data_IF_928637365137
#
_entry.id   IF_928637365137
#
_cell.length_a   1.000
_cell.length_b   1.000
_cell.length_c   1.000
_cell.angle_alpha   90.00
_cell.angle_beta   90.00
_cell.angle_gamma   90.00
#
_symmetry.space_group_name_H-M   'P 1'
#
loop_
_entity.id
_entity.type
_entity.pdbx_description
1 polymer ?
#
# COMPACT_ATOMS: atom_id res chain seq x y z
N UNK A 1 0.35 38.47 -1.75
CA UNK A 1 0.46 37.72 -3.37
C UNK A 1 1.42 38.58 -4.10
N UNK A 2 2.04 38.19 -5.29
CA UNK A 2 2.59 38.46 -6.59
C UNK A 2 1.39 39.39 -7.33
N UNK A 3 1.30 40.50 -7.72
CA UNK A 3 0.58 40.83 -8.53
C UNK A 3 -0.35 40.39 -9.84
N UNK A 4 0.69 39.30 -10.01
CA UNK A 4 0.23 38.55 -11.41
C UNK A 4 -0.54 37.39 -10.91
N UNK A 5 -0.43 36.46 -10.08
CA UNK A 5 -0.96 35.82 -8.96
C UNK A 5 -2.30 36.56 -8.98
N UNK A 6 -2.35 37.64 -8.15
CA UNK A 6 -3.65 38.11 -7.66
C UNK A 6 -4.55 38.41 -9.41
N UNK A 7 -3.97 39.25 -10.27
CA UNK A 7 -4.19 39.25 -11.53
C UNK A 7 -5.43 37.89 -11.87
N UNK A 8 -4.82 36.96 -12.14
CA UNK A 8 -5.15 35.53 -12.32
C UNK A 8 -6.39 35.16 -11.09
N UNK A 9 -5.95 34.86 -9.84
CA UNK A 9 -6.76 34.73 -9.14
C UNK A 9 -8.02 35.41 -8.47
N UNK A 10 -8.05 36.75 -8.72
CA UNK A 10 -9.00 37.69 -8.85
C UNK A 10 -10.24 37.87 -9.74
N UNK A 11 -8.97 38.56 -11.30
CA UNK A 11 -9.12 39.12 -11.94
C UNK A 11 -10.02 37.86 -13.23
N UNK A 12 -9.50 37.21 -13.13
CA UNK A 12 -9.59 35.40 -13.96
C UNK A 12 -9.09 35.99 -15.48
N UNK A 13 -7.56 36.88 -15.59
CA UNK A 13 -6.73 37.30 -16.44
C UNK A 13 -5.71 36.17 -17.24
N UNK A 14 -6.17 35.38 -17.39
CA UNK A 14 -5.70 34.27 -18.18
C UNK A 14 -4.54 34.85 -18.99
N UNK A 15 -4.70 35.77 -20.00
CA UNK A 15 -3.52 36.40 -20.73
C UNK A 15 -1.88 37.00 -19.46
N UNK A 16 -2.46 36.75 -18.57
CA UNK A 16 -0.87 37.53 -18.08
C UNK A 16 -0.03 36.36 -17.26
N UNK A 17 -0.83 35.05 -17.74
CA UNK A 17 -0.33 33.89 -17.26
C UNK A 17 1.63 33.67 -18.20
N UNK A 18 1.29 33.69 -19.58
CA UNK A 18 2.44 33.72 -19.98
C UNK A 18 3.86 34.65 -18.96
N UNK A 19 3.21 35.62 -18.69
CA UNK A 19 4.07 36.76 -17.74
C UNK A 19 4.50 36.34 -16.53
N UNK A 20 3.60 35.20 -16.19
CA UNK A 20 3.42 34.71 -14.67
C UNK A 20 5.17 33.81 -14.77
N UNK A 21 5.04 33.18 -15.85
CA UNK A 21 6.02 32.26 -16.11
C UNK A 21 7.44 32.54 -16.25
N UNK A 22 7.65 33.76 -16.41
CA UNK A 22 8.81 34.43 -16.58
C UNK A 22 9.31 35.36 -15.04
N UNK A 23 8.62 35.09 -14.53
CA UNK A 23 8.55 35.70 -12.51
C UNK A 23 9.61 34.63 -12.27
N UNK A 24 10.43 35.46 -11.31
CA UNK A 24 11.65 34.41 -10.76
C UNK A 24 10.65 33.61 -9.45
N UNK A 25 11.19 32.45 -9.17
CA UNK A 25 10.71 31.54 -8.55
C UNK A 25 10.64 31.87 -7.08
N UNK A 26 11.56 32.65 -6.71
CA UNK A 26 12.05 33.30 -5.25
C UNK A 26 10.52 34.18 -5.20
N UNK A 27 10.10 35.22 -5.95
CA UNK A 27 9.41 36.00 -6.34
C UNK A 27 7.71 35.96 -5.90
N UNK A 28 7.55 34.72 -6.59
CA UNK A 28 6.38 33.36 -6.58
C UNK A 28 6.20 33.45 -5.05
N UNK A 29 7.01 33.00 -4.69
CA UNK A 29 6.78 31.96 -3.32
C UNK A 29 6.95 33.08 -1.65
N UNK A 30 6.88 34.68 -2.22
CA UNK A 30 6.89 35.49 -1.19
C UNK A 30 5.74 35.80 -0.48
N UNK A 31 4.02 35.47 -0.71
CA UNK A 31 3.21 35.69 -0.41
C UNK A 31 2.39 34.40 -0.77
N UNK A 32 2.68 32.80 0.16
CA UNK A 32 1.75 31.69 -0.56
C UNK A 32 0.61 31.68 0.13
N UNK A 33 0.30 32.14 1.05
CA UNK A 33 -0.93 32.15 2.35
C UNK A 33 -2.25 32.78 1.90
N UNK A 34 -1.91 33.51 0.84
CA UNK A 34 -3.38 34.68 0.42
C UNK A 34 -3.53 33.76 -0.82
N UNK A 35 -2.87 33.23 -1.23
CA UNK A 35 -2.78 32.40 -3.16
C UNK A 35 -3.34 31.17 -2.16
N UNK A 36 -2.67 30.15 -1.64
CA UNK A 36 -3.97 29.47 -1.20
C UNK A 36 -5.20 29.55 -0.98
N UNK A 37 -5.19 30.80 0.08
CA UNK A 37 -7.00 30.82 0.38
C UNK A 37 -8.11 31.52 -0.58
N UNK A 38 -7.06 32.27 -1.85
CA UNK A 38 -8.03 32.43 -2.91
C UNK A 38 -7.86 31.27 -3.80
N UNK A 39 -7.40 30.29 -3.94
CA UNK A 39 -7.30 29.10 -4.93
C UNK A 39 -8.32 28.02 -4.14
N UNK A 40 -8.55 27.96 -2.76
CA UNK A 40 -9.52 27.35 -2.53
C UNK A 40 -10.94 27.63 -2.80
N UNK A 41 -10.91 29.17 -2.32
CA UNK A 41 -12.30 29.70 -2.91
C UNK A 41 -12.86 29.55 -4.05
N UNK A 42 -12.19 29.39 -5.41
CA UNK A 42 -12.38 29.23 -6.59
C UNK A 42 -12.48 27.13 -6.60
N UNK A 43 -11.82 26.27 -6.24
CA UNK A 43 -11.89 24.77 -6.17
C UNK A 43 -13.54 24.49 -5.62
N UNK A 44 -13.52 25.28 -4.31
CA UNK A 44 -15.22 25.48 -3.75
C UNK A 44 -16.13 25.70 -4.38
N UNK A 45 -16.07 26.37 -5.48
CA UNK A 45 -17.18 27.15 -5.94
C UNK A 45 -18.13 26.27 -6.72
N UNK A 46 -19.00 26.17 -6.75
CA UNK A 46 -20.22 25.06 -7.21
C UNK A 46 -19.66 25.24 -8.48
N UNK A 47 -19.96 26.51 -9.10
CA UNK A 47 -19.65 27.05 -10.72
C UNK A 47 -18.40 26.05 -11.54
N UNK A 48 -17.63 25.71 -10.46
CA UNK A 48 -15.97 25.63 -10.77
C UNK A 48 -16.05 24.44 -11.61
N UNK A 49 -16.68 23.16 -11.67
CA UNK A 49 -16.91 21.76 -12.75
C UNK A 49 -17.25 22.43 -14.08
N UNK A 50 -17.97 23.87 -14.18
CA UNK A 50 -18.73 23.90 -15.29
C UNK A 50 -17.92 25.39 -15.98
N UNK A 51 -16.88 25.93 -14.92
CA UNK A 51 -16.30 27.20 -15.50
C UNK A 51 -15.12 26.81 -16.13
N UNK A 52 -14.72 26.77 -17.20
CA UNK A 52 -13.60 26.77 -17.61
C UNK A 52 -12.19 27.67 -17.68
N UNK A 53 -12.84 28.47 -17.25
CA UNK A 53 -11.93 30.00 -17.13
C UNK A 53 -11.30 29.57 -15.40
N UNK A 54 -11.96 29.16 -14.57
CA UNK A 54 -11.97 29.06 -13.21
C UNK A 54 -11.00 27.72 -13.51
N UNK A 55 -11.06 26.36 -13.92
CA UNK A 55 -10.30 25.72 -13.67
C UNK A 55 -8.91 26.12 -14.39
N UNK A 56 -8.76 26.78 -15.98
CA UNK A 56 -7.75 27.01 -16.51
C UNK A 56 -6.73 27.96 -15.16
N UNK A 57 -7.28 28.82 -14.60
CA UNK A 57 -6.74 29.76 -13.56
C UNK A 57 -5.79 28.98 -12.38
N UNK A 58 -7.17 27.72 -11.68
CA UNK A 58 -6.28 26.92 -10.70
C UNK A 58 -5.40 26.03 -11.35
N UNK A 59 -5.18 25.57 -12.61
CA UNK A 59 -4.60 24.63 -13.28
C UNK A 59 -2.99 25.59 -13.60
N UNK A 60 -3.28 26.60 -13.58
CA UNK A 60 -1.58 27.51 -14.00
C UNK A 60 -1.47 27.86 -12.83
N UNK A 61 -2.09 28.28 -11.56
CA UNK A 61 -1.80 28.60 -9.90
C UNK A 61 -0.76 27.69 -9.91
N UNK A 62 -1.70 26.43 -9.67
CA UNK A 62 -0.97 25.49 -9.41
C UNK A 62 0.51 24.61 -9.87
N UNK A 63 0.37 24.36 -11.06
CA UNK A 63 1.50 24.04 -11.54
C UNK A 63 2.63 25.21 -11.42
N UNK A 64 2.47 26.68 -11.52
CA UNK A 64 3.21 27.62 -10.66
C UNK A 64 3.86 27.38 -9.87
N UNK A 65 2.82 27.46 -8.60
CA UNK A 65 3.20 27.12 -7.23
C UNK A 65 4.15 25.83 -7.60
N UNK A 66 3.81 24.24 -7.36
CA UNK A 66 4.33 23.49 -7.61
C UNK A 66 6.32 23.52 -8.29
N UNK A 67 5.62 24.26 -9.49
CA UNK A 67 7.56 24.70 -9.84
C UNK A 67 8.33 25.62 -9.04
N UNK A 68 7.47 26.45 -8.26
CA UNK A 68 8.33 27.30 -7.66
C UNK A 68 8.75 26.82 -6.19
N UNK A 69 8.33 26.43 -5.64
CA UNK A 69 8.65 24.97 -4.48
C UNK A 69 9.35 24.23 -5.02
N UNK A 70 9.30 23.30 -5.73
CA UNK A 70 10.65 22.36 -6.04
C UNK A 70 11.81 22.96 -6.56
N UNK A 71 11.72 24.24 -7.84
CA UNK A 71 12.85 24.80 -8.10
C UNK A 71 13.52 25.76 -6.83
N UNK A 72 12.83 26.02 -5.98
CA UNK A 72 13.45 26.89 -4.36
C UNK A 72 14.13 25.93 -3.49
N UNK A 73 13.54 24.39 -3.37
CA UNK A 73 13.87 23.27 -2.43
C UNK A 73 13.14 23.53 -1.29
N UNK A 74 11.65 24.09 -1.20
CA UNK A 74 11.05 24.70 -0.42
C UNK A 74 9.98 23.73 0.36
N UNK A 75 9.99 22.64 -0.18
CA UNK A 75 8.89 21.46 0.31
C UNK A 75 8.57 21.93 1.15
N UNK A 76 9.34 21.48 2.47
CA UNK A 76 8.80 21.31 4.21
C UNK A 76 8.10 22.36 4.29
N UNK A 77 8.43 23.51 4.09
CA UNK A 77 7.76 25.02 4.32
C UNK A 77 6.20 25.07 3.94
N UNK A 78 5.56 24.28 2.20
CA UNK A 78 4.55 24.14 2.24
C UNK A 78 3.59 23.00 1.74
N UNK A 79 4.47 22.09 2.35
CA UNK A 79 3.94 20.48 2.57
C UNK A 79 2.51 20.88 2.94
N UNK A 80 2.39 21.31 4.22
CA UNK A 80 1.09 21.23 5.03
C UNK A 80 -0.14 21.95 4.08
N UNK A 81 0.02 23.06 3.43
CA UNK A 81 -0.74 24.32 2.98
C UNK A 81 -1.14 23.13 1.26
N UNK A 82 -0.14 22.81 0.63
CA UNK A 82 -0.11 21.83 -0.51
C UNK A 82 -1.52 20.49 0.00
N UNK A 83 -0.79 19.81 0.84
CA UNK A 83 -1.76 18.60 1.35
C UNK A 83 -2.94 19.04 1.90
N UNK A 84 -3.39 19.99 2.62
CA UNK A 84 -4.65 21.13 2.73
C UNK A 84 -5.61 21.11 1.93
N UNK A 85 -4.84 21.97 0.59
CA UNK A 85 -5.42 21.74 -1.26
C UNK A 85 -5.80 20.65 -1.46
N UNK A 86 -5.06 19.68 -1.04
CA UNK A 86 -5.37 18.55 -1.69
C UNK A 86 -6.79 17.49 -1.22
N UNK A 87 -6.84 17.90 0.25
CA UNK A 87 -7.52 17.52 1.10
C UNK A 87 -8.86 18.06 1.07
N UNK A 88 -8.89 19.47 0.57
CA UNK A 88 -10.19 20.11 0.29
C UNK A 88 -10.86 19.89 -0.96
N UNK A 89 -9.60 19.52 -1.92
CA UNK A 89 -10.12 18.85 -3.44
C UNK A 89 -10.88 17.78 -3.37
N UNK A 90 -10.53 16.56 -2.32
CA UNK A 90 -10.62 15.22 -2.36
C UNK A 90 -12.52 14.97 -1.60
N UNK A 91 -12.83 16.27 -1.76
CA UNK A 91 -14.00 16.52 -0.70
C UNK A 91 -15.05 16.42 -2.71
N UNK A 92 -14.67 17.03 -3.57
CA UNK A 92 -15.66 16.29 -4.55
C UNK A 92 -15.40 15.53 -5.61
N UNK A 93 -16.23 15.37 -6.33
CA UNK A 93 -16.81 14.36 -6.86
C UNK A 93 -15.22 14.01 -7.97
N UNK A 94 -14.30 13.04 -8.16
CA UNK A 94 -13.49 12.90 -8.52
C UNK A 94 -13.67 12.60 -10.45
N UNK A 95 -14.94 12.01 -10.53
CA UNK A 95 -15.58 11.83 -11.83
C UNK A 95 -16.56 12.91 -12.20
N UNK A 96 -16.62 13.10 -14.10
CA UNK A 96 -18.43 13.71 -14.20
C UNK A 96 -18.09 12.89 -15.69
N UNK A 97 -19.48 13.11 -15.53
CA UNK A 97 -20.31 12.89 -16.68
C UNK A 97 -19.93 13.80 -18.41
N UNK A 98 -19.61 13.19 -18.98
CA UNK A 98 -20.23 14.21 -20.38
C UNK A 98 -21.01 14.43 -21.04
N UNK A 99 -20.97 15.15 -22.09
CA UNK A 99 -22.05 15.53 -22.91
C UNK A 99 -22.20 13.93 -23.43
N UNK A 100 -21.66 12.72 -23.79
CA UNK A 100 -22.34 11.48 -24.33
C UNK A 100 -22.34 10.62 -22.82
N UNK A 101 -23.07 10.95 -21.80
CA UNK A 101 -22.95 9.82 -20.33
C UNK A 101 -21.55 9.08 -20.25
N UNK A 102 -20.57 9.34 -20.18
CA UNK A 102 -19.42 8.60 -20.22
C UNK A 102 -18.98 9.68 -19.29
N UNK A 103 -18.36 8.72 -18.60
CA UNK A 103 -17.74 9.73 -17.04
C UNK A 103 -16.11 9.86 -17.54
N UNK A 104 -15.86 10.87 -17.19
CA UNK A 104 -14.69 11.49 -17.52
C UNK A 104 -13.89 12.17 -16.69
N UNK A 105 -12.37 12.40 -16.23
CA UNK A 105 -12.35 12.86 -15.18
C UNK A 105 -12.52 14.59 -14.51
N UNK A 106 -13.26 14.50 -13.86
CA UNK A 106 -13.37 15.91 -13.53
C UNK A 106 -12.48 17.07 -13.08
N UNK A 107 -12.37 18.74 -13.16
CA UNK A 107 -11.21 18.86 -12.50
C UNK A 107 -10.47 18.96 -11.68
N UNK A 108 -11.32 18.67 -10.58
CA UNK A 108 -10.68 18.00 -9.18
C UNK A 108 -9.68 16.91 -9.37
N UNK A 109 -10.03 15.84 -9.96
CA UNK A 109 -9.36 14.87 -10.39
C UNK A 109 -7.96 14.97 -10.93
N UNK A 110 -7.67 15.82 -11.88
CA UNK A 110 -6.72 16.58 -12.40
C UNK A 110 -5.88 17.47 -11.94
N UNK A 111 -6.46 18.24 -10.44
CA UNK A 111 -5.74 18.67 -9.36
C UNK A 111 -5.54 17.59 -8.92
N UNK A 112 -5.91 16.77 -7.93
CA UNK A 112 -5.78 16.20 -7.05
C UNK A 112 -4.39 14.74 -7.68
N UNK A 113 -4.43 14.99 -8.92
CA UNK A 113 -3.27 13.47 -9.98
C UNK A 113 -2.06 14.86 -9.50
N UNK A 114 -2.50 16.11 -10.10
CA UNK A 114 -1.09 16.92 -9.92
C UNK A 114 -0.10 17.20 -8.71
N UNK A 115 -1.24 17.13 -7.45
CA UNK A 115 -0.50 17.43 -6.34
C UNK A 115 -0.09 16.47 -5.68
N UNK A 116 -0.64 14.72 -6.11
CA UNK A 116 -0.30 13.96 -5.47
C UNK A 116 1.25 13.88 -6.34
N UNK A 117 1.42 13.76 -7.13
CA UNK A 117 2.78 13.49 -8.15
C UNK A 117 3.83 14.51 -7.43
N UNK A 118 3.09 15.99 -7.31
CA UNK A 118 4.17 16.79 -7.13
C UNK A 118 4.80 16.23 -5.63
N UNK A 119 3.76 16.18 -4.76
CA UNK A 119 3.83 15.71 -3.07
C UNK A 119 4.51 14.34 -3.03
N UNK A 120 4.66 13.63 -4.25
CA UNK A 120 5.37 11.98 -3.84
C UNK A 120 6.79 12.08 -4.92
N UNK A 121 6.97 13.38 -5.42
CA UNK A 121 8.35 13.48 -5.89
C UNK A 121 9.33 13.18 -5.14
N UNK A 122 9.09 14.08 -3.46
CA UNK A 122 9.69 14.00 -2.07
C UNK A 122 9.35 12.74 -0.89
N UNK A 123 9.10 11.66 -1.65
CA UNK A 123 8.62 10.68 -1.08
C UNK A 123 10.02 9.74 0.11
N UNK A 124 10.75 10.39 -0.22
CA UNK A 124 12.01 9.86 0.62
C UNK A 124 12.12 11.35 2.11
N UNK A 125 11.50 12.20 2.03
CA UNK A 125 11.51 13.18 2.99
C UNK A 125 10.23 12.82 4.30
N UNK A 126 10.01 12.55 5.47
CA UNK A 126 9.56 12.31 6.31
C UNK A 126 8.91 13.33 6.72
N UNK A 127 9.05 14.80 6.50
CA UNK A 127 8.36 15.17 7.30
C UNK A 127 7.52 16.15 6.10
N UNK A 128 7.31 15.47 4.90
CA UNK A 128 6.27 15.72 3.35
C UNK A 128 5.48 14.62 3.95
N UNK A 129 5.75 13.41 4.07
CA UNK A 129 5.43 12.47 3.95
C UNK A 129 4.48 11.93 5.03
N UNK A 130 5.03 12.84 6.43
CA UNK A 130 3.88 12.55 7.24
C UNK A 130 2.77 12.91 7.37
N UNK A 131 2.42 14.76 6.31
CA UNK A 131 1.31 15.11 6.15
C UNK A 131 0.82 13.99 4.94
N UNK A 132 0.97 13.84 3.64
CA UNK A 132 1.16 13.31 2.58
C UNK A 132 0.17 12.16 2.77
N UNK A 133 0.97 11.31 3.27
CA UNK A 133 0.50 9.59 3.54
C UNK A 133 -1.04 9.93 3.91
N UNK A 134 -1.53 10.04 5.06
CA UNK A 134 -3.29 9.95 5.56
C UNK A 134 -3.88 10.58 4.96
N UNK A 135 -3.65 11.60 3.60
CA UNK A 135 -5.11 12.52 2.56
C UNK A 135 -4.49 11.66 1.50
N UNK A 136 -3.61 11.19 1.25
CA UNK A 136 -3.34 10.15 0.04
C UNK A 136 -4.10 8.94 -0.04
N UNK A 137 -4.02 8.77 1.22
CA UNK A 137 -4.50 7.29 1.82
C UNK A 137 -6.55 7.45 1.59
N UNK A 138 -7.02 8.15 1.37
CA UNK A 138 -8.06 8.94 0.96
C UNK A 138 -8.88 8.75 -0.43
N UNK A 139 -7.50 8.84 -1.43
CA UNK A 139 -7.39 8.98 -2.78
C UNK A 139 -7.88 7.18 -3.39
N UNK A 140 -7.05 6.46 -2.69
CA UNK A 140 -7.97 5.03 -2.61
C UNK A 140 -9.05 4.51 -2.59
N UNK A 141 -10.01 5.19 -2.21
CA UNK A 141 -11.24 4.97 -2.03
C UNK A 141 -11.85 6.10 -3.17
N UNK A 142 -11.53 6.97 -3.97
CA UNK A 142 -12.21 7.55 -5.16
C UNK A 142 -12.26 6.15 -5.84
N UNK A 143 -13.53 6.86 -6.76
CA UNK A 143 -14.30 6.46 -8.13
C UNK A 143 -13.36 6.41 -9.17
N UNK A 144 -12.21 7.34 -9.07
CA UNK A 144 -11.49 7.32 -10.67
C UNK A 144 -10.84 6.21 -10.35
N UNK A 145 -10.55 5.03 -11.17
CA UNK A 145 -9.50 3.78 -11.11
C UNK A 145 -8.22 4.85 -11.64
N UNK A 146 -8.18 5.45 -12.12
CA UNK A 146 -6.72 5.79 -13.19
C UNK A 146 -6.00 6.21 -11.57
N UNK A 147 -6.93 7.48 -10.81
CA UNK A 147 -6.28 8.04 -9.49
C UNK A 147 -5.82 7.03 -8.70
N UNK A 148 -6.67 5.58 -8.09
CA UNK A 148 -6.44 4.85 -7.02
C UNK A 148 -4.95 3.80 -7.42
N UNK A 149 -4.86 3.91 -8.77
CA UNK A 149 -3.82 3.58 -9.39
C UNK A 149 -2.37 4.20 -9.41
N UNK A 150 -2.55 5.33 -9.65
CA UNK A 150 -1.36 6.30 -9.12
C UNK A 150 -0.72 6.48 -7.73
N UNK A 151 -1.86 6.61 -6.97
CA UNK A 151 -2.13 6.43 -5.72
C UNK A 151 -1.17 4.88 -5.34
N UNK A 152 -1.77 4.20 -5.62
CA UNK A 152 -1.29 2.97 -5.40
C UNK A 152 0.45 2.72 -5.53
N UNK A 153 0.66 3.33 -6.59
CA UNK A 153 2.06 3.01 -6.95
C UNK A 153 2.46 3.61 -6.50
N UNK A 154 2.34 5.34 -5.79
CA UNK A 154 2.99 5.97 -4.75
C UNK A 154 3.14 5.39 -3.39
N UNK A 155 2.22 4.90 -3.07
CA UNK A 155 2.16 4.16 -1.84
C UNK A 155 3.19 3.04 -1.23
N UNK A 156 3.21 2.26 -2.80
CA UNK A 156 4.57 1.20 -2.88
C UNK A 156 5.75 1.74 -2.96
N UNK A 157 5.43 3.74 -3.39
CA UNK A 157 7.21 3.83 -3.48
C UNK A 157 7.75 4.19 -1.94
N UNK A 158 6.91 5.08 -0.84
CA UNK A 158 6.82 5.50 0.12
C UNK A 158 6.93 4.29 1.28
N UNK A 159 6.21 3.02 0.99
CA UNK A 159 6.76 1.91 1.73
C UNK A 159 8.47 1.93 1.93
N UNK A 160 9.26 1.92 1.17
CA UNK A 160 10.78 1.55 1.65
C UNK A 160 11.32 2.91 2.64
N UNK A 161 10.83 3.76 2.30
CA UNK A 161 11.14 4.68 3.57
C UNK A 161 10.63 5.49 4.41
N UNK A 162 9.23 5.54 4.60
CA UNK A 162 8.43 5.40 5.33
C UNK A 162 7.33 4.53 6.43
N UNK A 163 8.28 3.51 6.61
CA UNK A 163 7.09 2.33 6.50
C UNK A 163 6.82 2.30 8.23
N UNK A 164 7.39 3.30 8.85
CA UNK A 164 6.07 3.62 10.05
C UNK A 164 5.30 4.55 9.92
N UNK A 165 4.59 5.90 9.35
CA UNK A 165 3.71 6.15 8.97
C UNK A 165 2.85 5.75 8.21
N UNK A 166 3.42 4.76 7.34
CA UNK A 166 2.36 4.02 6.60
C UNK A 166 1.76 2.75 7.83
N UNK A 167 2.68 2.19 8.77
CA UNK A 167 2.38 1.24 9.51
C UNK A 167 1.26 1.67 10.64
N UNK A 168 0.90 2.75 10.63
CA UNK A 168 -0.28 3.70 11.64
C UNK A 168 -1.35 3.55 10.75
N UNK A 169 -1.24 3.27 9.34
CA UNK A 169 -2.38 3.57 8.51
C UNK A 169 -2.88 1.86 8.04
N UNK A 170 -2.11 0.73 8.68
CA UNK A 170 -1.62 -0.59 8.34
C UNK A 170 -3.88 -0.98 8.22
N UNK A 171 -4.82 -0.64 9.10
CA UNK A 171 -5.96 -1.13 8.90
C UNK A 171 -6.58 -0.87 7.45
N UNK A 172 -6.38 0.65 6.98
CA UNK A 172 -6.88 1.53 5.91
C UNK A 172 -5.97 0.71 4.82
N UNK A 173 -4.51 0.28 4.64
CA UNK A 173 -4.05 -0.13 3.50
C UNK A 173 -5.09 -1.74 3.66
N UNK A 174 -4.76 -2.72 4.95
CA UNK A 174 -5.48 -4.14 4.50
C UNK A 174 -6.95 -4.19 4.03
N UNK A 175 -7.78 -2.74 4.48
CA UNK A 175 -8.75 -2.61 3.52
C UNK A 175 -9.13 -2.61 2.59
N UNK A 176 -8.32 -1.53 1.55
CA UNK A 176 -8.39 -1.60 0.51
C UNK A 176 -7.98 -2.95 -0.32
N UNK A 177 -6.53 -3.36 0.07
CA UNK A 177 -6.16 -4.70 -0.35
C UNK A 177 -7.42 -5.45 -0.43
N UNK A 178 -8.30 -6.12 0.13
CA UNK A 178 -9.50 -7.01 0.72
C UNK A 178 -10.77 -6.41 -0.33
N UNK A 179 -10.50 -4.92 -0.42
CA UNK A 179 -11.88 -4.19 -1.47
C UNK A 179 -11.44 -4.38 -3.01
N UNK A 180 -9.72 -4.99 -3.17
CA UNK A 180 -9.57 -5.32 -4.76
C UNK A 180 -8.10 -4.47 -5.25
N UNK A 181 -8.08 -3.79 -4.45
CA UNK A 181 -6.27 -3.34 -4.50
C UNK A 181 -5.59 -4.20 -4.28
N UNK A 182 -5.04 -5.31 -5.21
CA UNK A 182 -4.13 -6.37 -4.73
C UNK A 182 -2.45 -5.57 -4.73
N UNK A 183 -2.23 -4.28 -5.50
CA UNK A 183 -0.96 -4.33 -5.77
C UNK A 183 -0.67 -3.83 -4.02
N UNK A 184 -1.48 -3.46 -3.05
CA UNK A 184 -0.73 -2.80 -1.96
C UNK A 184 -0.24 -4.38 -1.34
N UNK A 185 -0.84 -5.64 -1.71
CA UNK A 185 -0.09 -6.55 -1.27
C UNK A 185 1.32 -6.60 -0.67
N UNK A 186 1.79 -6.01 -1.93
CA UNK A 186 3.74 -5.71 -1.58
C UNK A 186 4.22 -5.40 -0.52
N UNK A 187 2.98 -4.11 -0.04
CA UNK A 187 3.56 -3.30 1.08
C UNK A 187 3.41 -3.90 2.35
N UNK A 188 2.62 -4.58 2.44
CA UNK A 188 2.04 -5.37 3.45
C UNK A 188 3.13 -5.84 4.75
N UNK A 189 4.11 -6.94 4.08
CA UNK A 189 5.21 -7.33 4.37
C UNK A 189 6.31 -6.35 5.32
N UNK A 190 6.10 -5.42 4.64
CA UNK A 190 7.21 -3.66 4.61
C UNK A 190 6.82 -3.23 6.33
N UNK A 191 5.66 -2.84 6.57
CA UNK A 191 4.94 -2.22 7.54
C UNK A 191 4.79 -2.77 8.82
N UNK A 192 4.31 -4.26 8.41
CA UNK A 192 4.25 -5.49 9.32
C UNK A 192 4.82 -5.65 10.93
N UNK A 193 6.33 -5.02 10.80
CA UNK A 193 7.49 -5.19 11.66
C UNK A 193 6.64 -4.03 12.54
N UNK A 194 6.52 -2.62 12.07
CA UNK A 194 6.36 -1.74 12.83
C UNK A 194 4.66 -1.44 13.33
N UNK A 195 3.91 -2.14 12.99
CA UNK A 195 2.41 -2.57 13.46
C UNK A 195 2.20 -3.94 13.35
N UNK A 196 1.93 -4.51 14.31
CA UNK A 196 1.77 -6.12 14.01
C UNK A 196 -0.03 -6.16 14.66
N UNK A 197 -0.41 -5.79 15.26
CA UNK A 197 -2.24 -5.87 15.55
C UNK A 197 -3.21 -6.48 14.52
N UNK A 198 -3.29 -4.92 13.58
CA UNK A 198 -3.72 -4.96 12.31
C UNK A 198 -4.19 -6.16 11.32
N UNK A 199 -2.83 -6.64 11.28
CA UNK A 199 -2.50 -7.70 10.42
C UNK A 199 -2.91 -9.13 11.45
N UNK A 200 -2.70 -9.07 12.34
CA UNK A 200 -3.22 -10.65 13.27
C UNK A 200 -4.46 -10.29 12.99
N UNK A 201 -5.59 -9.46 13.63
CA UNK A 201 -6.84 -9.49 13.24
C UNK A 201 -7.21 -9.53 12.40
N UNK A 202 -6.97 -9.32 11.13
CA UNK A 202 -7.38 -9.69 9.68
C UNK A 202 -7.17 -10.59 8.71
N UNK A 203 -6.04 -11.66 9.54
CA UNK A 203 -5.09 -12.69 8.51
C UNK A 203 -6.26 -13.82 8.19
N UNK A 204 -6.90 -13.87 8.44
CA UNK A 204 -8.12 -14.88 8.01
C UNK A 204 -8.13 -14.63 6.58
N UNK A 205 -8.79 -13.15 6.42
CA UNK A 205 -8.75 -12.00 5.32
C UNK A 205 -8.07 -12.08 3.99
N UNK A 206 -6.62 -11.97 4.76
CA UNK A 206 -5.68 -11.98 3.77
C UNK A 206 -5.37 -12.95 3.54
N UNK A 207 -4.98 -14.20 4.43
CA UNK A 207 -4.88 -15.55 3.47
C UNK A 207 -6.18 -16.26 2.54
N UNK A 208 -7.51 -15.66 2.85
CA UNK A 208 -8.32 -16.19 1.63
C UNK A 208 -7.92 -15.53 0.34
N UNK A 209 -7.36 -14.69 0.70
CA UNK A 209 -6.94 -14.09 -1.31
C UNK A 209 -5.68 -14.88 -1.97
N UNK A 210 -4.75 -15.88 -1.09
CA UNK A 210 -4.44 -16.93 -1.87
C UNK A 210 -5.28 -17.77 -2.77
N UNK A 211 -6.13 -17.71 -2.94
CA UNK A 211 -7.40 -18.68 -3.81
C UNK A 211 -7.83 -17.72 -4.53
N UNK A 212 -7.92 -16.65 -4.55
CA UNK A 212 -8.39 -15.69 -5.60
C UNK A 212 -7.52 -15.78 -6.74
N UNK A 213 -8.37 -15.61 -7.98
CA UNK A 213 -7.70 -15.85 -9.36
C UNK A 213 -7.01 -14.19 -9.92
N UNK A 214 -7.78 -13.46 -9.33
CA UNK A 214 -7.17 -11.76 -9.65
C UNK A 214 -5.86 -11.37 -8.67
N UNK A 215 -5.27 -12.30 -7.81
CA UNK A 215 -4.47 -11.69 -6.93
C UNK A 215 -3.27 -12.46 -7.84
N UNK A 216 -1.71 -11.97 -8.53
CA UNK A 216 -1.14 -12.85 -9.30
C UNK A 216 0.15 -13.32 -8.53
N UNK A 217 1.01 -14.32 -8.89
CA UNK A 217 2.01 -15.31 -8.01
C UNK A 217 3.28 -13.74 -7.30
N UNK A 218 3.73 -13.03 -7.62
CA UNK A 218 4.13 -12.26 -7.05
C UNK A 218 3.38 -11.17 -5.40
N UNK A 219 2.24 -10.98 -5.85
CA UNK A 219 1.50 -10.84 -4.61
C UNK A 219 0.80 -12.02 -3.70
N UNK A 220 0.82 -13.33 -4.12
CA UNK A 220 1.01 -14.05 -3.54
C UNK A 220 1.99 -14.60 -3.14
N UNK A 221 3.32 -14.33 -3.21
CA UNK A 221 4.02 -14.41 -2.55
C UNK A 221 4.30 -13.78 -1.71
N UNK A 222 4.08 -12.37 -1.69
CA UNK A 222 3.98 -11.42 -0.73
C UNK A 222 3.26 -11.69 0.40
N UNK A 223 2.19 -12.42 0.24
CA UNK A 223 1.02 -12.86 1.28
C UNK A 223 1.90 -13.96 2.19
N UNK A 224 2.54 -14.58 1.41
CA UNK A 224 3.27 -16.01 1.95
C UNK A 224 4.59 -15.53 3.30
N UNK A 225 5.63 -14.55 2.28
CA UNK A 225 6.29 -13.56 3.09
C UNK A 225 5.37 -13.14 4.63
N UNK A 226 4.45 -12.69 4.42
CA UNK A 226 3.89 -12.15 5.33
C UNK A 226 3.44 -13.22 6.34
N UNK A 227 2.89 -13.84 6.25
CA UNK A 227 2.23 -15.42 7.11
C UNK A 227 3.99 -15.74 7.92
N UNK A 228 5.20 -15.99 6.62
CA UNK A 228 6.23 -16.38 7.30
C UNK A 228 6.35 -15.01 8.75
N UNK A 229 6.71 -14.08 8.44
CA UNK A 229 6.50 -12.85 9.47
C UNK A 229 5.60 -13.66 10.86
N UNK A 230 4.28 -13.42 10.62
CA UNK A 230 3.78 -14.01 11.39
C UNK A 230 4.14 -15.20 12.05
N UNK A 231 4.28 -16.30 11.41
CA UNK A 231 4.92 -17.41 12.11
C UNK A 231 6.03 -17.25 12.91
N UNK A 232 6.98 -16.56 12.83
CA UNK A 232 7.99 -15.91 13.38
C UNK A 232 8.02 -15.41 14.75
N UNK A 233 6.92 -14.64 14.80
CA UNK A 233 6.28 -13.74 15.86
C UNK A 233 5.23 -14.15 16.78
N UNK A 234 4.39 -14.58 15.98
CA UNK A 234 2.82 -14.85 16.88
C UNK A 234 2.37 -16.20 15.97
N UNK A 235 2.88 -17.73 15.97
CA UNK A 235 2.20 -18.74 15.63
C UNK A 235 0.90 -19.42 15.62
N UNK A 236 0.37 -18.87 16.65
CA UNK A 236 -1.06 -19.26 17.14
C UNK A 236 -1.96 -18.98 16.06
N UNK A 237 -1.55 -17.91 16.12
CA UNK A 237 -2.89 -16.76 14.75
C UNK A 237 -2.53 -17.65 13.52
N UNK A 238 -1.47 -17.77 12.87
CA UNK A 238 -1.33 -18.72 11.58
C UNK A 238 -1.51 -20.07 11.92
N UNK A 239 -1.80 -20.80 12.48
CA UNK A 239 -1.79 -22.17 13.06
C UNK A 239 -3.08 -23.05 12.16
N UNK A 240 -3.94 -21.62 12.74
CA UNK A 240 -5.36 -22.63 12.16
C UNK A 240 -5.60 -22.55 10.69
N UNK A 241 -5.08 -22.00 10.18
CA UNK A 241 -5.27 -21.68 8.52
C UNK A 241 -3.76 -21.91 7.65
N UNK A 242 -3.36 -23.15 8.59
CA UNK A 242 -1.75 -24.22 7.91
C UNK A 242 -2.82 -24.95 6.73
N UNK A 243 -3.79 -25.64 7.08
CA UNK A 243 -4.52 -26.39 6.02
C UNK A 243 -4.46 -25.86 4.46
N UNK A 244 -4.60 -24.52 4.38
CA UNK A 244 -4.84 -24.06 3.59
C UNK A 244 -3.97 -23.67 2.17
N UNK A 245 -2.48 -24.30 3.00
CA UNK A 245 -1.66 -24.22 2.34
C UNK A 245 -1.19 -25.51 1.30
N UNK A 246 -1.36 -26.02 1.79
CA UNK A 246 -1.20 -27.67 1.43
C UNK A 246 -1.36 -27.50 -0.09
N UNK A 247 -2.16 -26.94 -0.77
CA UNK A 247 -2.15 -27.41 -2.40
C UNK A 247 -0.99 -26.42 -3.32
N UNK A 248 -0.30 -25.15 -2.26
CA UNK A 248 0.69 -24.21 -2.83
C UNK A 248 1.90 -25.34 -2.43
N UNK A 249 2.30 -26.59 -1.78
CA UNK A 249 3.42 -26.51 -1.21
C UNK A 249 3.91 -27.36 -3.01
N UNK A 250 2.94 -28.17 -3.80
CA UNK A 250 2.88 -28.61 -4.94
C UNK A 250 2.80 -27.52 -5.68
N UNK A 251 3.06 -26.36 -5.69
CA UNK A 251 3.48 -25.12 -6.83
C UNK A 251 4.90 -25.15 -6.80
N UNK A 252 5.36 -25.15 -8.05
CA UNK A 252 7.09 -25.20 -8.09
C UNK A 252 7.42 -23.28 -7.78
N UNK A 253 6.72 -22.44 -7.66
CA UNK A 253 6.30 -20.96 -7.67
C UNK A 253 6.43 -20.66 -6.13
N UNK A 254 5.68 -21.34 -5.42
CA UNK A 254 5.53 -21.09 -4.01
C UNK A 254 5.46 -21.83 -3.23
N UNK A 255 6.74 -22.81 -3.27
CA UNK A 255 6.69 -24.04 -2.67
C UNK A 255 8.31 -23.77 -1.63
N UNK A 256 8.70 -22.72 -2.05
CA UNK A 256 10.11 -22.40 -1.76
C UNK A 256 9.93 -21.37 -0.40
N UNK A 257 8.51 -20.67 -1.14
CA UNK A 257 7.77 -19.67 0.35
C UNK A 257 7.13 -20.25 1.53
N UNK A 258 6.46 -21.63 0.90
CA UNK A 258 5.87 -22.36 1.95
C UNK A 258 6.86 -22.88 3.20
N UNK A 259 7.99 -23.64 2.84
CA UNK A 259 9.00 -24.07 3.08
C UNK A 259 10.06 -23.64 4.14
N UNK A 260 10.12 -22.15 3.99
CA UNK A 260 10.56 -21.17 4.80
C UNK A 260 9.19 -20.55 5.77
N UNK A 261 8.12 -21.24 6.01
CA UNK A 261 6.97 -20.75 6.83
C UNK A 261 7.50 -21.91 7.77
N UNK A 262 7.22 -23.33 7.36
CA UNK A 262 7.31 -24.81 8.01
C UNK A 262 8.73 -24.59 8.88
N UNK A 263 9.45 -23.97 8.21
CA UNK A 263 10.89 -23.93 8.98
C UNK A 263 11.19 -22.79 10.16
N UNK A 264 10.29 -21.91 10.35
CA UNK A 264 9.99 -20.83 11.11
C UNK A 264 8.99 -21.92 11.71
N UNK A 265 7.78 -22.32 11.61
CA UNK A 265 7.34 -22.98 13.23
C UNK A 265 7.69 -23.99 13.39
N UNK A 266 8.92 -24.87 12.72
CA UNK A 266 9.77 -25.67 13.62
C UNK A 266 10.68 -24.52 14.88
N UNK A 267 11.15 -23.71 13.52
CA UNK A 267 12.70 -22.95 14.82
C UNK A 267 11.39 -22.63 16.01
N UNK A 268 10.16 -22.03 16.21
CA UNK A 268 8.97 -21.80 17.58
C UNK A 268 8.53 -22.97 17.74
N UNK A 269 9.21 -24.36 18.13
CA UNK A 269 8.75 -25.34 18.40
C UNK A 269 7.39 -25.85 18.49
N UNK A 270 6.88 -25.48 17.37
CA UNK A 270 5.45 -25.76 16.70
C UNK A 270 5.39 -26.82 15.11
N UNK A 271 6.50 -28.21 15.66
CA UNK A 271 6.51 -28.97 14.58
C UNK A 271 5.00 -29.99 15.16
N UNK A 272 4.49 -29.69 15.70
CA UNK A 272 3.05 -30.89 15.84
C UNK A 272 2.00 -30.28 14.86
N UNK A 273 2.04 -29.09 14.38
CA UNK A 273 1.04 -28.52 13.48
C UNK A 273 1.41 -29.22 12.49
N UNK A 274 2.55 -29.51 11.90
CA UNK A 274 3.02 -29.98 10.35
C UNK A 274 3.04 -30.93 10.09
N UNK A 275 1.98 -32.59 11.51
CA UNK A 275 1.89 -33.30 10.95
C UNK A 275 1.69 -33.64 9.83
N UNK A 276 0.33 -32.83 9.08
CA UNK A 276 -0.48 -33.07 8.30
C UNK A 276 0.02 -32.81 7.34
N UNK A 277 0.65 -32.12 6.96
CA UNK A 277 1.70 -31.94 5.23
C UNK A 277 2.21 -33.26 5.36
N UNK A 278 2.60 -34.10 6.28
CA UNK A 278 3.51 -35.33 6.01
C UNK A 278 3.62 -35.93 4.59
N UNK A 279 2.17 -36.02 3.90
CA UNK A 279 2.10 -36.60 2.78
C UNK A 279 2.42 -35.79 1.75
N UNK A 280 2.07 -34.58 1.66
CA UNK A 280 2.06 -33.72 0.63
C UNK A 280 3.77 -33.44 0.06
N UNK A 281 4.51 -33.20 1.62
CA UNK A 281 5.98 -33.09 1.47
C UNK A 281 6.86 -34.30 0.86
N UNK A 282 6.24 -35.40 1.24
CA UNK A 282 6.78 -36.69 0.48
C UNK A 282 6.77 -36.85 -1.16
N UNK A 283 5.43 -36.63 -1.49
CA UNK A 283 5.18 -36.33 -2.60
C UNK A 283 6.13 -35.13 -3.48
N UNK A 284 6.27 -34.08 -2.75
CA UNK A 284 7.10 -33.31 -3.46
C UNK A 284 8.79 -32.95 -3.06
N UNK A 285 8.84 -34.41 -2.46
CA UNK A 285 10.39 -34.79 -2.60
C UNK A 285 11.09 -35.73 -3.02
N UNK A 286 9.97 -36.18 -3.95
CA UNK A 286 9.92 -37.36 -5.05
C UNK A 286 9.66 -37.07 -6.83
N UNK A 287 9.27 -35.41 -6.38
CA UNK A 287 9.26 -35.00 -7.86
C UNK A 287 10.23 -34.03 -8.26
N UNK A 288 10.95 -34.29 -9.77
CA UNK A 288 12.09 -33.30 -10.07
C UNK A 288 11.66 -32.42 -10.23
N UNK A 289 10.48 -31.83 -10.21
CA UNK A 289 10.13 -30.18 -10.27
C UNK A 289 10.60 -29.31 -9.43
N UNK A 290 10.93 -29.97 -7.65
CA UNK A 290 11.41 -29.30 -6.63
C UNK A 290 12.79 -29.85 -6.27
N UNK A 291 13.80 -30.00 -6.83
CA UNK A 291 14.99 -30.29 -6.87
C UNK A 291 15.89 -29.52 -6.14
N UNK A 292 15.45 -28.27 -6.18
CA UNK A 292 15.66 -26.78 -5.70
C UNK A 292 15.74 -26.60 -4.04
N UNK A 293 14.31 -27.17 -4.36
CA UNK A 293 13.56 -27.39 -2.36
C UNK A 293 13.81 -28.93 -2.20
N UNK A 294 14.29 -29.84 -2.16
CA UNK A 294 14.25 -31.08 -1.99
C UNK A 294 15.21 -31.15 -0.57
N UNK A 295 16.45 -30.50 -0.75
CA UNK A 295 17.27 -30.92 0.82
C UNK A 295 16.19 -29.83 1.77
N UNK A 296 15.58 -28.94 2.00
CA UNK A 296 14.67 -28.37 2.78
C UNK A 296 13.65 -29.11 3.67
N UNK A 297 12.61 -29.51 1.96
CA UNK A 297 11.66 -30.96 1.99
C UNK A 297 12.13 -31.67 3.16
N UNK A 298 13.30 -32.05 2.49
CA UNK A 298 14.22 -33.28 3.91
C UNK A 298 14.46 -32.94 4.94
N UNK A 299 14.41 -31.72 5.10
CA UNK A 299 15.24 -31.16 6.44
C UNK A 299 13.93 -31.39 7.20
N UNK A 300 12.71 -30.63 6.80
CA UNK A 300 11.07 -30.56 7.75
C UNK A 300 10.82 -31.69 7.64
N UNK A 301 10.88 -32.41 6.61
CA UNK A 301 9.87 -34.32 6.74
C UNK A 301 11.39 -34.86 8.27
N UNK A 302 12.36 -34.80 8.25
CA UNK A 302 13.38 -35.65 9.53
C UNK A 302 12.98 -34.81 10.54
N UNK A 303 12.44 -33.27 10.72
CA UNK A 303 11.95 -32.98 12.37
C UNK A 303 10.37 -33.65 12.47
N UNK A 304 9.75 -33.45 11.56
CA UNK A 304 8.56 -34.50 11.75
C UNK A 304 8.89 -35.83 12.00
N UNK A 305 9.17 -36.69 11.07
CA UNK A 305 9.58 -38.10 11.58
C UNK A 305 10.16 -38.27 13.14
N UNK A 306 11.26 -37.27 13.25
CA UNK A 306 12.12 -37.21 14.82
C UNK A 306 10.77 -37.48 15.96
N UNK A 307 9.82 -36.18 15.67
CA UNK A 307 8.70 -35.81 16.16
C UNK A 307 7.62 -36.94 16.22
N UNK A 308 7.35 -37.46 15.62
CA UNK A 308 6.67 -38.70 15.16
C UNK A 308 6.98 -39.92 16.61
N UNK A 309 8.21 -40.27 16.04
CA UNK A 309 9.00 -41.20 17.35
C UNK A 309 8.90 -41.37 18.57
N UNK A 310 9.11 -39.46 18.57
CA UNK A 310 9.09 -39.13 20.33
C UNK A 310 7.98 -39.15 20.51
N UNK A 311 6.85 -39.03 20.18
CA UNK A 311 5.46 -39.42 20.82
C UNK A 311 5.28 -40.89 20.64
N UNK A 312 5.58 -41.34 19.92
CA UNK A 312 5.14 -43.27 20.12
C UNK A 312 5.74 -43.19 21.02
N UNK A 313 7.23 -43.50 21.49
CA UNK A 313 7.72 -43.62 22.49
C UNK A 313 7.19 -43.08 23.83
N UNK A 314 6.45 -41.50 24.01
CA UNK A 314 6.02 -41.03 24.69
C UNK A 314 4.47 -42.02 25.38
N UNK A 315 3.77 -42.31 24.68
CA UNK A 315 2.81 -43.11 24.44
C UNK A 315 2.98 -44.28 25.06
N UNK A 316 3.67 -44.96 24.52
CA UNK A 316 3.84 -46.68 24.97
C UNK A 316 4.55 -46.27 26.49
N UNK A 317 5.52 -45.34 26.54
CA UNK A 317 6.04 -45.26 28.21
C UNK A 317 4.64 -44.74 29.13
N UNK A 318 3.85 -44.00 28.66
CA UNK A 318 2.25 -43.62 29.72
C UNK A 318 1.45 -45.14 29.58
N UNK A 319 1.36 -45.65 28.67
CA UNK A 319 0.92 -46.96 28.21
C UNK A 319 1.30 -48.15 29.86
N UNK A 320 2.58 -48.20 29.52
CA UNK A 320 3.09 -48.90 30.70
C UNK A 320 3.06 -48.23 32.03
N UNK A 321 3.00 -46.94 32.25
CA UNK A 321 2.71 -46.35 33.65
C UNK A 321 1.29 -46.68 33.95
N UNK A 322 0.32 -47.39 33.15
CA UNK A 322 -1.12 -47.57 33.48
C UNK A 322 -1.15 -49.07 33.78
N UNK A 323 0.15 -49.63 33.67
CA UNK A 323 -0.71 -51.06 33.67
C UNK A 323 0.31 -51.56 34.91
N UNK A 324 1.13 -50.31 36.26
CA UNK A 324 1.53 -50.61 37.44
C UNK A 324 0.15 -50.02 37.93
#
# INVERSE_FOLDING_TARGET
MHYLLSRLLHQRQLNVSAQLFNVSHYDVITDMSNTFSSLKEIINAPSYPSNKVDQSVVEIVIARLTAAIRETGSIESYAAELVDVLDEVLRHPMTSLNEKSQDVDSPHCKIASDLLSSLFMHYSNKSVMTLTIPVALKCLNSENAELVKNTTSYISLAAIHNRKSLSSHALQIISNVVRGNYSLIQVLPQIYQDNKEPFHAQLSQLLDLLQNQHVDCSEKLSLLQLASMVANTKPEVLIPYLPRFDVYLLSPQMSTALLNIYMSLISQNRTKSLAQFMPTLKLAAQSNEFINNRTTICKVSRFLKILKNWLEITKTASNLKKCV
#
